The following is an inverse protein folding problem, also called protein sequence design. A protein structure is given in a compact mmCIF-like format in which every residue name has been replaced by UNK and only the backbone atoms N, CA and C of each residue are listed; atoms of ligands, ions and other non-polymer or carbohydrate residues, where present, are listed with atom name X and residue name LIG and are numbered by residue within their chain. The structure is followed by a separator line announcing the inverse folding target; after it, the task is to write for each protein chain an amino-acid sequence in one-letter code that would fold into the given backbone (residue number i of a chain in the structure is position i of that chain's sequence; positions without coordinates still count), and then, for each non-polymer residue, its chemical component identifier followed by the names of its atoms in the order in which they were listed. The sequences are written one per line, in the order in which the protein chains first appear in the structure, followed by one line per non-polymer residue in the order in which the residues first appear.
data_IF_233789375040
#
_entry.id   IF_233789375040
#
_cell.length_a   1.000
_cell.length_b   1.000
_cell.length_c   1.000
_cell.angle_alpha   90.00
_cell.angle_beta   90.00
_cell.angle_gamma   90.00
#
_symmetry.space_group_name_H-M   'P 1'
#
loop_
_entity.id
_entity.type
_entity.pdbx_description
1 polymer ?
#
# COMPACT_ATOMS: atom_id res chain seq x y z
N UNK A 1 -15.39 5.54 -9.91
CA UNK A 1 -14.50 4.70 -11.17
C UNK A 1 -14.16 5.52 -12.58
N UNK A 2 -15.43 5.35 -13.18
CA UNK A 2 -14.93 6.15 -14.28
C UNK A 2 -14.75 7.56 -14.68
N UNK A 3 -15.18 8.66 -13.45
CA UNK A 3 -14.90 9.63 -13.53
C UNK A 3 -13.60 10.22 -12.97
N UNK A 4 -12.70 9.02 -12.28
CA UNK A 4 -11.55 9.04 -11.75
C UNK A 4 -10.41 8.92 -12.56
N UNK A 5 -10.49 7.84 -13.59
CA UNK A 5 -10.44 7.29 -14.92
C UNK A 5 -10.04 8.26 -16.05
N UNK A 6 -11.29 8.90 -16.20
CA UNK A 6 -11.21 10.03 -16.95
C UNK A 6 -10.45 11.31 -16.48
N UNK A 7 -10.18 11.18 -15.35
CA UNK A 7 -9.43 12.66 -14.80
C UNK A 7 -7.39 12.62 -14.99
N UNK A 8 -6.96 11.27 -14.44
CA UNK A 8 -6.24 10.62 -15.00
C UNK A 8 -5.46 9.81 -16.73
N UNK A 9 -6.98 10.36 -17.46
CA UNK A 9 -6.48 9.78 -18.70
C UNK A 9 -6.14 11.26 -19.14
N UNK A 10 -7.05 12.89 -18.87
CA UNK A 10 -7.58 13.87 -18.87
C UNK A 10 -5.42 14.59 -18.71
N UNK A 11 -5.25 13.67 -17.68
CA UNK A 11 -3.57 14.37 -17.06
C UNK A 11 -2.83 14.00 -17.74
N UNK A 12 -2.99 12.76 -18.03
CA UNK A 12 -1.67 12.08 -19.17
C UNK A 12 -1.55 12.51 -20.59
N UNK A 13 -2.86 12.92 -21.18
CA UNK A 13 -2.85 13.81 -22.44
C UNK A 13 -2.48 15.21 -22.27
N UNK A 14 -2.94 15.69 -21.53
CA UNK A 14 -2.52 17.17 -21.43
C UNK A 14 -0.81 17.52 -20.78
N UNK A 15 -0.51 16.04 -20.31
CA UNK A 15 0.99 16.09 -19.77
C UNK A 15 2.11 15.72 -20.34
N UNK A 16 1.39 14.82 -21.91
CA UNK A 16 2.30 14.03 -22.28
C UNK A 16 3.73 14.62 -22.89
N UNK A 17 4.51 13.66 -23.11
CA UNK A 17 5.95 13.59 -23.22
C UNK A 17 6.22 14.26 -24.71
N UNK A 18 7.10 15.52 -25.10
CA UNK A 18 7.16 16.00 -26.42
C UNK A 18 8.52 15.68 -26.58
N UNK A 19 9.51 15.58 -25.64
CA UNK A 19 11.04 15.40 -26.19
C UNK A 19 10.83 14.39 -25.32
N UNK A 20 12.63 13.29 -26.01
CA UNK A 20 13.04 12.53 -24.79
C UNK A 20 14.09 12.89 -23.66
N UNK A 21 13.63 14.05 -23.43
CA UNK A 21 13.93 14.76 -21.94
C UNK A 21 12.61 14.53 -21.67
N UNK A 22 11.38 14.85 -21.68
CA UNK A 22 10.50 14.96 -20.93
C UNK A 22 9.85 13.84 -21.06
N UNK A 23 10.27 12.73 -21.51
CA UNK A 23 9.84 11.47 -21.98
C UNK A 23 10.61 10.44 -20.46
N UNK A 24 12.00 10.72 -20.34
CA UNK A 24 12.57 9.94 -19.37
C UNK A 24 13.04 10.62 -18.05
N UNK A 25 12.93 11.96 -17.82
CA UNK A 25 12.85 12.90 -16.45
C UNK A 25 12.28 14.11 -16.36
N UNK A 26 11.06 14.44 -17.09
CA UNK A 26 10.08 15.15 -16.84
C UNK A 26 10.42 16.20 -17.10
N UNK A 27 11.36 16.50 -18.11
CA UNK A 27 12.42 17.72 -18.50
C UNK A 27 12.70 18.30 -17.34
N UNK A 28 13.46 17.67 -16.34
CA UNK A 28 14.12 18.40 -14.68
C UNK A 28 13.25 19.49 -14.17
N UNK A 29 12.12 19.93 -14.61
CA UNK A 29 10.96 20.81 -14.31
C UNK A 29 10.43 20.99 -12.98
N UNK A 30 10.07 19.45 -12.66
CA UNK A 30 8.86 19.19 -11.75
C UNK A 30 9.18 20.24 -10.45
N UNK A 31 8.15 20.59 -9.91
CA UNK A 31 8.02 20.93 -8.41
C UNK A 31 8.58 20.18 -7.14
N UNK A 32 9.50 20.63 -6.05
CA UNK A 32 9.58 19.45 -5.53
C UNK A 32 8.83 19.73 -4.58
N UNK A 33 7.42 19.93 -4.25
CA UNK A 33 6.50 18.99 -3.65
C UNK A 33 5.65 18.55 -4.58
N UNK A 34 5.24 18.62 -5.83
CA UNK A 34 4.50 17.73 -6.40
C UNK A 34 5.67 16.49 -6.39
N UNK A 35 6.99 17.00 -7.07
CA UNK A 35 7.84 15.63 -7.01
C UNK A 35 7.52 14.73 -5.63
N UNK A 36 7.58 15.47 -4.72
CA UNK A 36 7.08 14.71 -2.90
C UNK A 36 5.98 13.98 -3.33
N UNK A 37 4.86 14.91 -4.11
CA UNK A 37 3.93 13.85 -4.19
C UNK A 37 3.52 12.57 -4.75
N UNK A 38 4.38 13.27 -5.96
CA UNK A 38 4.13 11.86 -7.17
C UNK A 38 5.55 10.83 -6.74
N UNK A 39 6.20 11.24 -5.87
CA UNK A 39 7.17 10.33 -5.31
C UNK A 39 6.38 9.11 -3.70
N UNK A 40 5.63 9.95 -3.02
CA UNK A 40 4.82 9.35 -1.74
C UNK A 40 3.87 8.35 -2.67
N UNK A 41 2.82 9.29 -3.85
CA UNK A 41 2.22 7.89 -4.46
C UNK A 41 2.66 6.82 -5.14
N UNK A 42 4.03 6.66 -5.83
CA UNK A 42 4.95 5.79 -5.81
C UNK A 42 4.91 4.52 -4.48
N UNK A 43 5.09 5.42 -3.37
CA UNK A 43 5.19 4.56 -2.09
C UNK A 43 4.29 3.84 -1.85
N UNK A 44 2.85 4.70 -2.09
CA UNK A 44 0.91 4.00 -2.07
C UNK A 44 1.38 2.87 -3.22
N UNK A 45 1.91 1.75 -3.14
CA UNK A 45 2.01 0.59 -3.62
C UNK A 45 0.92 0.06 -2.93
N UNK A 46 0.16 -1.13 -3.83
CA UNK A 46 -0.51 -2.26 -3.65
C UNK A 46 -0.16 -3.05 -2.29
N UNK A 47 1.29 -3.22 -2.02
CA UNK A 47 2.04 -3.68 -0.91
C UNK A 47 1.87 -2.65 0.09
N UNK A 48 2.09 -1.37 0.02
CA UNK A 48 2.02 -0.39 1.35
C UNK A 48 0.45 -0.02 1.06
N UNK A 49 -0.20 0.30 0.71
CA UNK A 49 -1.65 0.51 0.67
C UNK A 49 -2.46 -0.27 0.79
N UNK A 50 -2.51 -1.64 0.23
CA UNK A 50 -3.38 -2.85 0.64
C UNK A 50 -2.81 -3.88 1.53
N UNK A 51 -1.85 -4.40 1.41
CA UNK A 51 -0.90 -5.73 1.72
C UNK A 51 -1.25 -4.83 3.43
N UNK A 52 -0.36 -4.14 3.82
CA UNK A 52 0.65 -3.70 5.03
C UNK A 52 -0.30 -3.43 5.98
N UNK A 53 -1.58 -2.99 5.83
CA UNK A 53 -2.04 -3.19 6.82
C UNK A 53 -2.93 -4.43 7.29
N UNK A 54 -3.35 -5.20 6.17
CA UNK A 54 -3.86 -6.53 6.23
C UNK A 54 -2.80 -7.37 6.48
N UNK A 55 -1.44 -7.27 6.31
CA UNK A 55 -0.45 -8.13 7.09
C UNK A 55 -0.48 -7.87 8.43
N UNK A 56 -0.74 -6.25 8.93
CA UNK A 56 -0.84 -5.80 10.26
C UNK A 56 -2.01 -6.51 11.25
N UNK A 57 -3.04 -6.21 10.30
CA UNK A 57 -4.26 -6.77 10.84
C UNK A 57 -4.55 -8.44 11.45
N UNK A 58 -3.24 -9.35 10.46
CA UNK A 58 -3.08 -10.71 11.28
C UNK A 58 -1.81 -11.18 11.84
N UNK A 59 -1.41 -10.36 11.82
CA UNK A 59 0.18 -10.67 12.69
C UNK A 59 0.60 -10.12 13.75
N UNK A 60 -0.66 -8.87 13.96
CA UNK A 60 -0.09 -7.94 14.95
C UNK A 60 1.18 -7.24 14.71
N UNK A 61 1.59 -7.34 16.25
CA UNK A 61 3.14 -6.23 16.88
C UNK A 61 4.11 -6.93 15.28
N UNK A 62 4.18 -8.33 14.66
CA UNK A 62 4.98 -8.46 14.49
C UNK A 62 5.26 -8.27 12.79
N UNK A 63 3.98 -7.64 12.07
CA UNK A 63 3.81 -6.84 11.33
C UNK A 63 4.21 -5.41 11.08
N UNK A 64 4.39 -5.19 12.33
CA UNK A 64 5.29 -4.13 12.32
C UNK A 64 6.76 -3.55 11.52
N UNK A 65 7.55 -4.56 12.07
CA UNK A 65 8.72 -4.53 11.18
C UNK A 65 8.76 -4.30 10.17
N UNK A 66 7.71 -4.65 8.94
CA UNK A 66 7.58 -3.99 7.15
C UNK A 66 8.20 -2.60 7.03
N UNK A 67 6.79 -2.46 8.14
CA UNK A 67 6.45 -0.40 8.33
C UNK A 67 7.90 0.42 8.70
N UNK A 68 9.06 -0.34 9.70
CA UNK A 68 10.17 -0.03 9.60
C UNK A 68 10.91 0.25 8.82
N UNK A 69 11.38 -1.27 8.06
CA UNK A 69 12.29 -1.98 7.00
C UNK A 69 11.98 -0.88 5.60
N UNK A 70 10.96 -0.46 5.15
CA UNK A 70 10.30 0.30 4.42
C UNK A 70 10.72 1.99 4.54
N UNK A 71 10.35 2.40 5.68
CA UNK A 71 10.18 3.84 6.14
C UNK A 71 11.81 3.61 6.04
N UNK A 72 12.52 2.91 7.01
CA UNK A 72 14.10 3.08 6.58
C UNK A 72 14.98 2.90 5.49
N UNK A 73 14.25 2.16 4.91
CA UNK A 73 14.75 2.23 3.34
C UNK A 73 14.41 3.49 2.50
N UNK A 74 13.54 4.39 2.87
CA UNK A 74 13.32 5.32 1.99
C UNK A 74 14.30 6.71 2.54
N UNK A 75 14.43 6.56 3.94
CA UNK A 75 15.36 7.22 4.94
C UNK A 75 16.74 7.37 4.21
N UNK A 76 17.37 6.50 3.67
CA UNK A 76 18.39 5.93 3.85
C UNK A 76 18.95 6.19 1.84
N UNK A 77 17.63 6.18 1.12
CA UNK A 77 17.88 6.48 -0.06
C UNK A 77 17.67 8.20 -0.10
N UNK A 78 16.83 9.02 0.89
CA UNK A 78 17.08 10.49 1.03
C UNK A 78 17.90 10.50 1.23
N UNK A 79 18.72 10.64 2.09
CA UNK A 79 20.23 10.77 2.65
C UNK A 79 21.32 10.32 2.18
N UNK A 80 21.55 9.25 1.78
CA UNK A 80 22.81 8.76 1.21
C UNK A 80 22.66 8.85 -0.20
N UNK A 81 21.54 8.60 -0.85
CA UNK A 81 21.33 8.24 -2.28
C UNK A 81 21.29 9.84 -3.27
N UNK A 82 19.62 9.82 -2.54
CA UNK A 82 19.13 11.38 -3.36
C UNK A 82 19.97 12.54 -3.76
N UNK A 83 21.24 13.44 -3.17
CA UNK A 83 21.80 14.18 -3.31
C UNK A 83 22.62 13.71 -4.64
N UNK A 84 23.78 12.56 -4.60
CA UNK A 84 24.79 11.94 -5.20
C UNK A 84 24.14 12.04 -6.39
N UNK A 85 22.70 10.93 -6.71
CA UNK A 85 21.91 10.88 -8.13
C UNK A 85 21.96 11.70 -9.07
N UNK A 86 21.33 12.76 -7.95
CA UNK A 86 20.95 13.91 -8.92
C UNK A 86 22.14 14.80 -9.04
N UNK A 87 23.26 14.87 -8.11
CA UNK A 87 24.49 15.77 -9.23
C UNK A 87 25.08 14.72 -10.34
N UNK A 88 25.39 13.48 -9.92
CA UNK A 88 25.64 12.60 -11.25
C UNK A 88 25.15 13.09 -12.44
N UNK A 89 23.27 13.36 -12.29
CA UNK A 89 22.98 13.70 -13.73
C UNK A 89 22.29 12.59 -14.95
N UNK A 90 22.51 11.63 -14.71
CA UNK A 90 22.47 10.36 -15.67
C UNK A 90 20.83 10.03 -16.04
N UNK A 91 20.26 9.55 -16.51
CA UNK A 91 19.21 9.28 -16.67
C UNK A 91 18.60 8.30 -16.08
N UNK A 92 19.36 6.64 -16.00
CA UNK A 92 19.09 5.38 -15.42
C UNK A 92 19.92 5.30 -14.21
N UNK A 93 19.74 4.10 -13.21
CA UNK A 93 20.46 3.87 -12.43
C UNK A 93 21.75 3.01 -13.13
N UNK A 94 21.41 1.74 -14.19
CA UNK A 94 22.25 1.43 -15.01
C UNK A 94 23.31 2.36 -15.45
N UNK A 95 22.79 3.32 -16.15
CA UNK A 95 24.07 4.41 -16.43
C UNK A 95 25.06 5.19 -15.33
N UNK A 96 24.67 5.46 -14.02
CA UNK A 96 24.91 5.27 -12.90
C UNK A 96 26.15 4.64 -12.32
N UNK A 97 25.58 3.25 -12.58
CA UNK A 97 26.72 2.29 -11.95
C UNK A 97 27.62 2.21 -13.79
N UNK A 98 27.30 2.09 -14.29
CA UNK A 98 28.55 2.20 -15.37
C UNK A 98 28.93 3.00 -15.47
N UNK A 99 28.88 4.43 -15.28
CA UNK A 99 29.94 5.52 -15.66
C UNK A 99 30.88 5.31 -13.92
N UNK A 100 30.00 5.11 -12.77
CA UNK A 100 30.97 5.39 -11.81
C UNK A 100 32.08 4.50 -11.60
N UNK A 101 31.96 2.76 -11.81
CA UNK A 101 32.78 2.13 -12.15
C UNK A 101 33.50 1.80 -13.19
N UNK A 102 33.67 2.72 -14.68
CA UNK A 102 34.24 2.86 -15.77
C UNK A 102 34.20 1.64 -16.18
N UNK A 103 32.62 0.72 -16.23
CA UNK A 103 32.92 -0.70 -16.66
C UNK A 103 31.01 -0.73 -17.40
N UNK A 104 31.61 -1.48 -18.97
CA UNK A 104 30.33 -1.60 -19.56
C UNK A 104 29.89 -2.92 -19.22
N UNK A 105 30.43 -3.99 -18.39
CA UNK A 105 30.32 -4.98 -17.81
C UNK A 105 29.26 -5.20 -16.89
N UNK A 106 29.33 -4.04 -15.39
CA UNK A 106 28.98 -3.46 -14.67
C UNK A 106 27.22 -2.75 -14.77
N UNK A 107 27.48 -1.58 -16.12
CA UNK A 107 26.53 -1.57 -16.85
C UNK A 107 25.19 -2.32 -17.37
N UNK A 108 25.79 -3.46 -17.91
CA UNK A 108 24.92 -4.57 -18.70
C UNK A 108 24.21 -5.80 -17.02
N UNK A 109 25.15 -5.86 -16.30
CA UNK A 109 24.95 -6.42 -14.99
C UNK A 109 23.45 -5.62 -14.31
N UNK A 110 23.78 -4.00 -14.53
CA UNK A 110 22.97 -3.23 -13.73
C UNK A 110 21.85 -3.33 -14.28
N UNK A 111 21.58 -3.48 -15.77
CA UNK A 111 20.34 -3.33 -16.49
C UNK A 111 19.61 -4.46 -16.57
N UNK A 112 20.55 -5.74 -16.43
CA UNK A 112 19.73 -7.42 -15.89
C UNK A 112 18.87 -6.96 -14.10
N UNK A 113 19.62 -6.70 -13.69
CA UNK A 113 19.07 -6.64 -12.22
C UNK A 113 17.86 -5.91 -11.96
N UNK A 114 18.14 -4.16 -12.95
CA UNK A 114 16.91 -3.43 -13.05
C UNK A 114 15.78 -4.03 -13.48
N UNK A 115 15.99 -4.93 -14.58
CA UNK A 115 14.70 -5.31 -15.25
C UNK A 115 14.09 -6.83 -14.48
N UNK A 116 15.03 -7.44 -13.61
CA UNK A 116 14.29 -8.37 -12.55
C UNK A 116 13.74 -7.75 -11.70
N UNK A 117 14.23 -6.68 -10.84
CA UNK A 117 13.48 -6.00 -9.49
C UNK A 117 12.10 -5.30 -10.24
N UNK A 118 11.88 -4.55 -11.62
CA UNK A 118 11.01 -3.74 -12.02
C UNK A 118 9.94 -5.12 -11.97
N UNK A 119 10.05 -6.30 -12.83
CA UNK A 119 9.38 -7.21 -13.01
C UNK A 119 8.89 -8.08 -11.93
N UNK A 120 9.39 -7.77 -10.98
CA UNK A 120 9.01 -8.76 -9.20
C UNK A 120 8.27 -7.50 -9.34
N UNK A 121 8.59 -6.78 -8.60
CA UNK A 121 7.68 -5.19 -8.33
C UNK A 121 6.38 -5.33 -9.20
N UNK A 122 6.35 -5.38 -10.49
CA UNK A 122 5.40 -4.77 -11.74
C UNK A 122 4.43 -6.09 -11.03
N UNK A 123 4.70 -7.34 -10.84
CA UNK A 123 4.06 -8.66 -11.09
C UNK A 123 2.65 -8.57 -9.18
N UNK A 124 4.05 -8.17 -8.59
CA UNK A 124 2.88 -7.70 -7.13
C UNK A 124 2.00 -6.82 -6.89
N UNK A 125 2.70 -5.70 -8.20
CA UNK A 125 1.34 -4.38 -8.20
C UNK A 125 -0.24 -5.09 -8.98
N UNK A 126 0.11 -5.68 -10.09
CA UNK A 126 -0.80 -6.30 -10.87
C UNK A 126 -1.98 -7.25 -10.18
N UNK A 127 -1.79 -7.78 -8.89
CA UNK A 127 -2.44 -8.93 -7.90
C UNK A 127 -3.12 -7.54 -7.66
N UNK A 128 -2.69 -6.46 -6.71
CA UNK A 128 -3.37 -5.67 -6.04
C UNK A 128 -4.51 -4.87 -7.31
N UNK A 129 -3.68 -4.67 -8.41
CA UNK A 129 -4.72 -4.01 -9.50
C UNK A 129 -6.19 -5.23 -9.72
N UNK A 130 -5.81 -6.32 -9.57
CA UNK A 130 -6.46 -7.55 -9.82
C UNK A 130 -7.73 -7.19 -8.95
N UNK A 131 -7.34 -7.90 -7.24
CA UNK A 131 -8.39 -7.57 -6.38
C UNK A 131 -9.32 -5.83 -6.83
N UNK A 132 -8.67 -5.25 -7.14
CA UNK A 132 -10.02 -4.34 -7.10
C UNK A 132 -10.83 -3.96 -8.21
N UNK A 133 -10.30 -4.59 -9.46
CA UNK A 133 -11.22 -4.81 -10.64
C UNK A 133 -12.09 -5.95 -10.29
N UNK A 134 -11.70 -6.79 -9.89
CA UNK A 134 -12.40 -7.96 -9.43
C UNK A 134 -13.59 -7.33 -8.76
N UNK A 135 -13.37 -6.71 -7.55
CA UNK A 135 -14.32 -6.58 -6.34
C UNK A 135 -15.54 -5.93 -7.04
N UNK A 136 -14.60 -4.28 -8.07
CA UNK A 136 -15.80 -3.11 -8.66
C UNK A 136 -16.27 -3.30 -9.77
N UNK A 137 -15.56 -4.10 -10.72
CA UNK A 137 -15.98 -4.89 -11.84
C UNK A 137 -16.85 -5.93 -12.00
N UNK A 138 -16.90 -6.69 -11.15
CA UNK A 138 -17.36 -7.75 -10.83
C UNK A 138 -16.77 -9.02 -12.19
N UNK A 139 -15.83 -8.72 -12.52
CA UNK A 139 -14.91 -9.56 -13.25
C UNK A 139 -13.70 -10.39 -12.22
N UNK A 140 -13.58 -11.45 -13.19
CA UNK A 140 -12.26 -12.77 -12.53
C UNK A 140 -10.89 -11.80 -12.38
N UNK A 141 -10.43 -12.11 -11.50
CA UNK A 141 -9.02 -11.52 -10.82
C UNK A 141 -8.35 -11.24 -12.16
N UNK A 142 -8.05 -12.75 -12.64
CA UNK A 142 -7.19 -12.07 -14.31
C UNK A 142 -7.58 -11.68 -15.37
N UNK A 143 -9.03 -11.11 -15.52
CA UNK A 143 -9.24 -10.26 -16.14
C UNK A 143 -9.44 -8.89 -15.91
N UNK A 144 -9.39 -8.85 -14.15
CA UNK A 144 -8.86 -7.29 -13.74
C UNK A 144 -7.89 -7.03 -14.01
N UNK A 145 -6.66 -8.10 -13.72
CA UNK A 145 -5.07 -7.78 -14.17
C UNK A 145 -5.29 -7.28 -15.65
N UNK A 146 -5.73 -7.58 -16.75
CA UNK A 146 -5.46 -7.63 -17.82
C UNK A 146 -6.17 -6.23 -17.88
N UNK A 147 -7.35 -5.73 -17.65
CA UNK A 147 -7.66 -4.26 -18.07
C UNK A 147 -6.78 -3.31 -17.09
N UNK A 148 -6.78 -3.69 -16.22
CA UNK A 148 -5.55 -2.71 -15.43
C UNK A 148 -3.93 -2.05 -15.90
N UNK A 149 -3.35 -3.70 -16.73
CA UNK A 149 -2.44 -3.82 -17.91
C UNK A 149 -2.40 -2.68 -18.82
N UNK A 150 -3.61 -2.93 -19.52
CA UNK A 150 -3.79 -2.33 -20.99
C UNK A 150 -4.03 -0.85 -20.29
N UNK A 151 -4.47 -0.13 -19.49
CA UNK A 151 -4.56 1.14 -18.84
C UNK A 151 -3.64 1.79 -18.28
N UNK A 152 -2.36 0.84 -17.64
CA UNK A 152 -1.65 1.08 -17.61
C UNK A 152 -0.46 1.37 -18.53
N UNK A 153 -0.53 0.59 -19.46
CA UNK A 153 0.46 0.46 -20.27
C UNK A 153 0.29 1.78 -21.78
N UNK A 154 -1.50 2.03 -21.74
CA UNK A 154 -1.62 3.26 -22.51
C UNK A 154 -0.90 4.64 -21.78
N UNK A 155 -1.07 4.55 -20.22
CA UNK A 155 -0.30 5.62 -19.53
C UNK A 155 1.10 6.05 -20.36
N UNK A 156 2.05 4.81 -19.76
CA UNK A 156 3.21 4.94 -19.96
C UNK A 156 3.56 5.02 -21.06
N UNK A 157 3.06 4.74 -22.38
CA UNK A 157 3.27 5.22 -23.57
C UNK A 157 3.12 6.52 -24.32
N UNK A 158 2.24 6.74 -23.65
CA UNK A 158 1.66 8.29 -23.90
C UNK A 158 2.07 9.32 -23.33
N UNK A 159 2.53 9.34 -21.84
CA UNK A 159 3.04 10.24 -21.22
C UNK A 159 4.28 10.28 -20.32
N UNK A 160 5.32 8.74 -20.90
CA UNK A 160 6.66 9.33 -20.18
C UNK A 160 6.83 9.30 -18.55
N UNK A 161 8.41 10.02 -18.45
CA UNK A 161 7.87 10.69 -16.84
C UNK A 161 7.15 12.13 -16.77
N UNK A 162 7.10 12.85 -17.64
CA UNK A 162 6.07 13.86 -17.35
C UNK A 162 4.99 13.74 -16.83
N UNK A 163 4.05 12.35 -17.61
CA UNK A 163 2.60 12.09 -17.65
C UNK A 163 2.86 11.96 -16.65
N UNK A 164 3.04 10.53 -16.36
CA UNK A 164 3.37 9.80 -15.00
C UNK A 164 3.39 10.55 -13.66
N UNK A 165 4.44 11.82 -13.69
CA UNK A 165 4.84 12.44 -12.71
C UNK A 165 3.32 12.99 -12.07
N UNK A 166 2.65 13.98 -13.19
CA UNK A 166 1.43 14.90 -12.84
C UNK A 166 0.14 13.85 -12.90
N UNK A 167 0.13 12.69 -13.48
CA UNK A 167 -0.95 12.05 -12.63
C UNK A 167 -0.99 11.61 -11.41
N UNK A 168 0.06 11.05 -10.83
CA UNK A 168 0.88 10.50 -9.34
C UNK A 168 0.62 11.57 -8.26
N UNK A 169 0.82 13.01 -9.23
CA UNK A 169 0.13 13.84 -7.65
C UNK A 169 -1.14 13.51 -7.60
N UNK A 170 -2.08 13.54 -8.82
CA UNK A 170 -3.50 13.46 -8.31
C UNK A 170 -4.11 12.67 -8.00
N UNK A 171 -2.98 11.19 -8.11
CA UNK A 171 -2.91 10.17 -7.79
C UNK A 171 -2.80 10.01 -6.11
N UNK A 172 -2.10 10.90 -5.53
CA UNK A 172 -1.40 11.15 -4.18
C UNK A 172 -2.61 11.64 -3.60
N UNK A 173 -3.40 12.97 -4.07
CA UNK A 173 -4.67 13.52 -3.57
C UNK A 173 -5.79 12.60 -2.85
N UNK A 174 -6.22 11.79 -4.38
CA UNK A 174 -7.13 10.79 -4.64
C UNK A 174 -6.87 9.64 -3.03
N UNK A 175 -5.73 9.13 -2.99
CA UNK A 175 -5.30 7.84 -2.35
C UNK A 175 -5.28 8.48 -0.75
N UNK A 176 -4.83 9.27 -0.12
CA UNK A 176 -4.59 9.92 1.31
C UNK A 176 -5.96 10.05 1.58
N UNK A 177 -7.06 10.71 0.72
CA UNK A 177 -8.48 11.21 1.35
C UNK A 177 -9.04 9.62 1.26
N UNK A 178 -9.10 8.61 0.06
CA UNK A 178 -9.37 7.56 0.77
C UNK A 178 -8.98 6.54 1.75
N UNK A 179 -7.97 6.58 2.12
CA UNK A 179 -7.25 6.08 3.27
C UNK A 179 -8.01 7.01 4.69
N UNK A 180 -7.82 7.98 4.40
CA UNK A 180 -7.47 8.75 5.80
C UNK A 180 -9.27 8.90 6.43
N UNK A 181 -10.19 9.07 5.57
CA UNK A 181 -11.74 9.50 5.41
C UNK A 181 -12.12 8.40 5.87
N UNK A 182 -12.22 7.15 5.54
CA UNK A 182 -12.80 5.77 6.28
C UNK A 182 -12.10 6.01 7.62
N UNK A 183 -10.42 6.01 7.64
CA UNK A 183 -9.76 5.54 9.09
C UNK A 183 -10.42 6.42 10.17
N UNK A 184 -10.45 8.04 9.92
CA UNK A 184 -10.90 8.98 11.06
C UNK A 184 -12.46 8.68 11.57
N UNK A 185 -13.18 8.74 10.30
CA UNK A 185 -15.00 8.02 10.63
C UNK A 185 -14.75 6.88 11.68
N UNK A 186 -14.28 5.39 10.98
CA UNK A 186 -13.83 4.45 12.21
C UNK A 186 -13.34 4.59 13.50
N UNK A 187 -12.20 5.61 13.58
CA UNK A 187 -11.74 5.75 14.83
C UNK A 187 -12.69 6.64 15.95
N UNK A 188 -13.21 7.23 15.12
CA UNK A 188 -14.54 8.52 15.48
C UNK A 188 -15.49 7.28 16.06
N UNK A 189 -15.90 6.25 15.43
CA UNK A 189 -17.20 5.24 15.61
C UNK A 189 -16.68 4.67 17.22
N UNK A 190 -15.53 3.79 16.85
CA UNK A 190 -14.71 3.01 17.97
C UNK A 190 -14.74 3.91 18.92
N UNK A 191 -13.71 4.42 18.94
CA UNK A 191 -13.37 5.03 20.54
C UNK A 191 -13.59 6.73 20.68
N UNK A 192 -14.39 7.59 19.39
CA UNK A 192 -14.76 8.93 19.30
C UNK A 192 -13.44 9.68 19.38
N UNK A 193 -12.62 9.09 19.01
CA UNK A 193 -11.01 9.96 18.78
C UNK A 193 -11.21 10.22 17.22
N UNK A 194 -10.68 11.52 16.81
CA UNK A 194 -10.96 12.19 15.50
C UNK A 194 -9.66 11.56 15.01
N UNK A 195 -8.28 11.15 15.39
CA UNK A 195 -7.12 10.67 14.94
C UNK A 195 -6.84 9.53 15.33
N UNK A 196 -6.73 8.69 14.14
CA UNK A 196 -6.99 7.23 13.67
C UNK A 196 -5.26 6.61 14.83
N UNK A 197 -4.29 7.36 14.12
CA UNK A 197 -2.90 7.43 15.10
C UNK A 197 -3.43 7.08 16.74
N UNK A 198 -4.33 7.82 17.31
CA UNK A 198 -4.17 7.97 18.55
C UNK A 198 -5.45 7.35 19.10
N UNK A 199 -6.64 6.90 18.22
CA UNK A 199 -7.72 6.11 18.48
C UNK A 199 -7.50 4.79 18.71
N UNK A 200 -6.47 3.99 17.78
CA UNK A 200 -6.39 2.89 18.30
C UNK A 200 -5.77 2.38 19.65
N UNK A 201 -5.06 2.99 20.27
CA UNK A 201 -4.63 3.12 21.46
C UNK A 201 -5.23 3.69 22.66
N UNK A 202 -6.99 4.08 22.28
CA UNK A 202 -7.81 4.62 23.35
C UNK A 202 -8.40 3.74 23.31
N UNK A 203 -9.85 4.28 24.72
CA UNK A 203 -10.66 3.02 24.91
C UNK A 203 -11.91 3.36 24.09
N UNK A 204 -12.44 2.25 23.89
CA UNK A 204 -13.87 2.18 23.45
C UNK A 204 -14.87 2.85 23.99
N UNK A 205 -15.95 2.29 23.43
CA UNK A 205 -17.33 3.25 24.26
C UNK A 205 -17.54 2.43 25.50
N UNK A 206 -17.13 1.11 25.86
CA UNK A 206 -17.20 0.36 27.01
C UNK A 206 -15.93 0.08 28.05
N UNK A 207 -15.12 1.24 27.37
CA UNK A 207 -14.30 1.85 28.48
C UNK A 207 -13.21 1.11 28.59
N UNK A 208 -12.75 -0.05 27.79
CA UNK A 208 -11.62 -0.92 27.69
C UNK A 208 -10.71 -0.44 26.51
N UNK A 209 -9.31 -0.77 27.05
CA UNK A 209 -8.86 -0.29 25.74
C UNK A 209 -8.45 -0.99 24.39
N UNK A 210 -8.54 -0.61 22.97
CA UNK A 210 -8.89 -1.03 21.85
C UNK A 210 -8.39 -2.26 21.48
N UNK A 211 -6.83 -2.21 22.19
CA UNK A 211 -5.84 -3.26 21.94
C UNK A 211 -6.34 -4.39 22.69
N UNK A 212 -6.38 -3.98 24.29
CA UNK A 212 -6.70 -5.10 25.30
C UNK A 212 -8.02 -5.38 24.46
N UNK A 213 -9.07 -4.81 24.07
CA UNK A 213 -10.37 -5.64 23.78
C UNK A 213 -9.74 -6.64 22.30
N UNK A 214 -8.81 -5.73 21.75
CA UNK A 214 -8.57 -7.12 20.76
C UNK A 214 -7.81 -8.06 21.05
N UNK A 215 -6.66 -8.02 22.04
CA UNK A 215 -6.18 -8.96 22.95
C UNK A 215 -7.14 -10.54 23.29
N UNK A 216 -7.85 -9.85 23.94
CA UNK A 216 -9.23 -10.68 24.43
C UNK A 216 -10.08 -11.42 23.19
N UNK A 217 -10.65 -10.61 22.45
CA UNK A 217 -11.21 -11.63 21.26
C UNK A 217 -10.06 -12.91 20.33
N UNK A 218 -9.02 -12.15 20.00
CA UNK A 218 -7.65 -13.49 20.42
C UNK A 218 -7.67 -14.31 21.24
N UNK A 219 -7.33 -14.14 22.42
CA UNK A 219 -7.43 -15.24 23.31
C UNK A 219 -8.73 -15.96 22.97
N UNK A 220 -9.56 -15.58 23.16
CA UNK A 220 -10.81 -16.27 23.31
C UNK A 220 -11.55 -17.34 22.02
N UNK A 221 -10.73 -16.69 20.89
CA UNK A 221 -10.80 -17.55 19.46
C UNK A 221 -9.64 -18.46 19.52
N UNK A 222 -8.64 -18.38 20.45
CA UNK A 222 -6.88 -19.49 20.33
C UNK A 222 -6.33 -18.88 19.15
N UNK A 223 -6.03 -17.00 18.80
CA UNK A 223 -5.51 -16.69 17.86
C UNK A 223 -4.31 -16.36 19.23
N UNK A 224 -2.86 -16.25 18.35
CA UNK A 224 -1.85 -15.49 19.35
C UNK A 224 -2.31 -14.10 19.69
N UNK A 225 -1.54 -13.60 20.80
CA UNK A 225 -1.90 -12.42 21.21
C UNK A 225 -1.20 -11.10 20.08
N UNK A 226 -2.18 -10.00 20.38
CA UNK A 226 -2.47 -9.35 18.79
C UNK A 226 -0.72 -8.12 19.40
N UNK A 227 -0.47 -8.00 20.18
CA UNK A 227 0.32 -6.85 20.95
C UNK A 227 1.87 -7.77 21.31
N UNK A 228 1.92 -8.76 21.37
CA UNK A 228 3.15 -9.49 21.18
C UNK A 228 4.03 -10.01 20.16
N UNK A 229 5.29 -10.04 20.29
CA UNK A 229 5.71 -10.16 18.86
C UNK A 229 6.63 -11.90 19.38
N UNK A 230 6.74 -12.50 18.52
CA UNK A 230 6.76 -13.73 18.71
C UNK A 230 8.32 -13.90 17.43
N UNK A 231 8.52 -12.98 17.18
CA UNK A 231 10.25 -12.72 16.29
C UNK A 231 11.18 -13.03 17.07
N UNK A 232 12.41 -13.39 16.54
CA UNK A 232 13.75 -13.17 17.79
C UNK A 232 14.07 -11.86 17.27
N UNK A 233 14.94 -10.81 18.19
CA UNK A 233 15.42 -9.82 17.63
C UNK A 233 16.50 -9.97 16.84
N UNK A 234 17.22 -10.95 16.17
CA UNK A 234 18.38 -11.45 15.22
C UNK A 234 16.94 -11.14 13.78
N UNK A 235 15.92 -11.98 13.71
CA UNK A 235 14.78 -11.69 12.31
C UNK A 235 14.28 -10.46 12.39
N UNK A 236 14.03 -9.68 13.49
CA UNK A 236 13.79 -8.44 13.41
C UNK A 236 14.24 -7.17 12.90
N UNK A 237 15.80 -7.60 13.13
CA UNK A 237 16.87 -7.02 12.76
C UNK A 237 17.37 -7.50 11.38
N UNK A 238 17.43 -9.00 10.81
CA UNK A 238 17.24 -9.12 9.31
C UNK A 238 16.36 -8.41 8.34
N UNK A 239 15.27 -9.09 8.81
CA UNK A 239 13.85 -8.22 8.22
C UNK A 239 14.33 -6.94 7.43
N UNK A 240 13.84 -5.99 8.75
CA UNK A 240 14.36 -4.65 8.80
C UNK A 240 15.26 -4.43 7.75
N UNK A 241 16.68 -4.91 7.90
CA UNK A 241 17.54 -4.74 7.17
C UNK A 241 17.54 -4.96 6.01
N UNK A 242 17.31 -6.09 5.54
CA UNK A 242 16.86 -6.63 4.32
C UNK A 242 15.61 -5.42 3.41
N UNK A 243 14.69 -5.26 4.01
CA UNK A 243 13.78 -4.63 3.49
C UNK A 243 14.67 -2.96 3.73
N UNK A 244 15.31 -2.40 4.14
CA UNK A 244 15.79 -1.08 4.28
C UNK A 244 16.66 -0.77 3.04
N UNK A 245 17.92 -2.01 3.03
CA UNK A 245 18.74 -1.88 1.96
C UNK A 245 18.02 -2.08 0.41
N UNK A 246 17.22 -3.01 0.46
CA UNK A 246 16.18 -3.28 -1.32
C UNK A 246 15.53 -2.39 -1.44
N UNK A 247 14.75 -1.10 -0.42
CA UNK A 247 13.71 -0.07 -0.79
C UNK A 247 14.47 0.91 -1.62
N UNK A 248 15.79 0.96 -0.69
CA UNK A 248 16.79 2.15 -1.15
C UNK A 248 17.06 2.06 -2.44
N UNK A 249 17.42 0.44 -2.58
CA UNK A 249 17.73 0.23 -3.93
C UNK A 249 16.63 -0.01 -5.38
N UNK A 250 15.39 0.69 -5.58
CA UNK A 250 14.01 0.80 -6.28
C UNK A 250 14.24 1.78 -7.70
N UNK A 251 14.38 1.16 -8.50
CA UNK A 251 14.82 2.25 -9.64
C UNK A 251 13.63 2.98 -9.75
N UNK A 252 12.27 2.55 -9.52
CA UNK A 252 11.12 3.46 -9.93
C UNK A 252 11.08 4.48 -9.08
N UNK A 253 11.88 4.39 -7.99
CA UNK A 253 11.76 5.46 -6.61
C UNK A 253 13.03 6.76 -6.89
N UNK A 254 14.38 5.71 -7.06
CA UNK A 254 15.58 6.47 -7.22
C UNK A 254 15.32 7.51 -8.76
N UNK A 255 14.71 7.24 -9.95
CA UNK A 255 14.65 8.14 -10.89
C UNK A 255 13.28 9.19 -10.93
N UNK A 256 12.67 9.70 -9.68
CA UNK A 256 12.25 10.87 -9.39
C UNK A 256 13.48 11.92 -8.63
N UNK A 257 14.57 11.27 -8.40
CA UNK A 257 15.45 12.64 -8.12
C UNK A 257 16.16 13.33 -9.38
N UNK A 258 15.94 12.36 -10.48
CA UNK A 258 16.68 13.37 -11.78
C UNK A 258 15.09 14.41 -12.52
N UNK A 259 14.08 14.18 -11.58
CA UNK A 259 13.16 14.92 -12.38
C UNK A 259 12.82 16.57 -11.90
N UNK A 260 13.73 16.86 -11.30
CA UNK A 260 13.91 18.17 -10.70
C UNK A 260 15.09 18.53 -10.86
N UNK A 261 15.12 20.47 -10.67
CA UNK A 261 16.56 21.09 -11.22
C UNK A 261 17.54 21.15 -10.68
N UNK A 262 17.46 21.38 -8.97
CA UNK A 262 18.58 21.29 -8.43
C UNK A 262 18.87 20.45 -7.29
N UNK A 263 19.89 20.21 -7.10
CA UNK A 263 20.31 18.82 -5.53
C UNK A 263 19.32 19.41 -4.36
N UNK A 264 19.17 20.64 -4.31
CA UNK A 264 18.40 21.74 -3.22
C UNK A 264 17.18 20.74 -3.02
N UNK A 265 16.58 20.62 -4.61
CA UNK A 265 15.61 20.17 -4.78
C UNK A 265 15.20 19.25 -4.46
N UNK A 266 16.23 17.99 -4.56
CA UNK A 266 16.19 16.71 -4.55
C UNK A 266 15.77 16.63 -3.21
N UNK A 267 16.52 17.25 -2.32
CA UNK A 267 16.70 17.27 -0.94
C UNK A 267 15.12 17.64 -0.61
N UNK A 268 14.61 18.89 -0.77
CA UNK A 268 13.60 19.06 -0.51
C UNK A 268 11.96 18.10 -1.03
N UNK A 269 12.55 17.39 -2.05
CA UNK A 269 11.34 16.49 -2.81
C UNK A 269 11.11 15.44 -1.69
N UNK A 270 12.67 14.72 -1.24
CA UNK A 270 12.66 13.97 -0.52
C UNK A 270 12.07 14.00 0.96
N UNK A 271 12.51 14.96 1.66
CA UNK A 271 11.61 15.68 2.93
C UNK A 271 10.07 15.70 2.90
N UNK A 272 9.66 16.14 1.99
CA UNK A 272 8.07 16.35 1.88
C UNK A 272 7.78 14.78 0.97
N UNK A 273 8.20 14.14 0.14
CA UNK A 273 7.84 12.72 0.41
C UNK A 273 7.92 11.80 1.52
N UNK A 274 8.73 12.09 2.59
CA UNK A 274 9.12 11.76 3.82
C UNK A 274 7.67 12.11 4.46
N UNK A 275 6.94 13.19 5.02
CA UNK A 275 6.05 13.17 5.42
C UNK A 275 4.90 12.79 4.86
N UNK A 276 4.62 13.19 3.72
CA UNK A 276 3.52 12.53 2.98
C UNK A 276 3.35 10.55 2.83
N UNK A 277 5.06 10.15 2.86
CA UNK A 277 4.30 8.60 3.77
C UNK A 277 4.22 8.36 4.78
N UNK A 278 4.84 9.37 5.84
CA UNK A 278 4.60 9.18 7.10
C UNK A 278 3.11 9.25 7.45
N UNK A 279 2.43 10.03 7.13
CA UNK A 279 0.69 10.11 7.04
C UNK A 279 -0.08 8.59 6.78
N UNK A 280 0.74 8.23 6.38
CA UNK A 280 0.32 6.68 5.28
C UNK A 280 0.71 5.65 6.51
N UNK A 281 1.64 5.98 6.74
CA UNK A 281 2.31 4.47 7.79
C UNK A 281 2.23 4.52 9.60
N UNK A 282 2.15 5.73 9.65
CA UNK A 282 1.18 5.84 11.24
C UNK A 282 0.05 5.83 10.60
N UNK A 283 -0.85 5.81 10.14
CA UNK A 283 -2.50 5.40 9.71
C UNK A 283 -2.75 3.67 9.60
N UNK A 284 -1.81 3.27 9.39
CA UNK A 284 -1.73 2.00 8.76
C UNK A 284 -2.14 0.81 9.73
N UNK A 285 -1.28 0.86 10.85
CA UNK A 285 -1.45 0.45 12.66
C UNK A 285 -2.63 0.58 12.63
N UNK A 286 -3.23 1.55 12.53
CA UNK A 286 -4.33 1.90 13.14
C UNK A 286 -5.84 1.24 12.61
N UNK A 287 -6.11 1.44 11.52
CA UNK A 287 -6.30 0.54 10.12
C UNK A 287 -6.52 -0.79 10.49
N UNK A 288 -5.29 -1.64 10.39
CA UNK A 288 -5.19 -2.72 10.96
C UNK A 288 -5.94 -3.38 12.26
N UNK A 289 -5.57 -2.95 13.20
CA UNK A 289 -6.61 -2.47 14.56
C UNK A 289 -8.43 -2.85 14.27
N UNK A 290 -8.51 -1.48 13.63
CA UNK A 290 -10.25 -1.33 13.86
C UNK A 290 -10.59 -2.28 12.64
N UNK A 291 -9.67 -2.92 11.66
CA UNK A 291 -10.41 -4.01 10.12
C UNK A 291 -10.44 -5.70 11.28
N UNK A 292 -9.07 -5.36 12.00
CA UNK A 292 -9.33 -6.62 12.86
C UNK A 292 -10.18 -6.91 13.62
N UNK A 293 -10.62 -5.71 14.85
CA UNK A 293 -11.84 -5.64 15.69
C UNK A 293 -12.64 -6.08 14.71
N UNK A 294 -13.20 -5.45 14.13
CA UNK A 294 -14.43 -5.19 13.52
C UNK A 294 -14.56 -6.40 13.00
N UNK A 295 -13.68 -7.36 11.87
CA UNK A 295 -14.09 -8.27 11.21
C UNK A 295 -14.21 -9.48 12.24
N UNK A 296 -13.49 -9.45 13.17
CA UNK A 296 -14.07 -10.69 14.27
C UNK A 296 -15.48 -10.65 14.99
N UNK A 297 -15.66 -9.48 15.39
CA UNK A 297 -16.92 -9.10 15.88
C UNK A 297 -17.60 -9.12 15.67
N UNK A 298 -18.18 -9.08 13.86
CA UNK A 298 -19.11 -8.93 12.86
C UNK A 298 -19.11 -10.69 12.26
N UNK A 299 -18.10 -11.57 12.35
CA UNK A 299 -18.13 -12.83 11.48
C UNK A 299 -18.19 -14.06 12.71
N UNK A 300 -17.32 -13.69 13.86
CA UNK A 300 -17.58 -14.91 14.67
C UNK A 300 -18.37 -15.36 15.24
N UNK A 301 -19.08 -16.34 15.16
CA UNK A 301 -20.42 -17.40 16.04
C UNK A 301 -21.15 -16.49 15.39
N UNK A 302 -21.53 -16.01 14.27
CA UNK A 302 -22.68 -15.49 13.99
C UNK A 302 -23.19 -16.71 12.43
N UNK A 303 -24.46 -16.69 12.42
CA UNK A 303 -25.31 -17.74 11.89
C UNK A 303 -24.37 -17.07 10.01
N UNK A 304 -24.00 -18.25 8.96
CA UNK A 304 -23.71 -17.54 7.37
C UNK A 304 -24.97 -17.22 6.99
N UNK A 305 -26.09 -17.48 6.92
CA UNK A 305 -27.55 -17.20 7.02
C UNK A 305 -27.69 -15.57 6.46
N UNK A 306 -27.03 -15.03 7.69
CA UNK A 306 -27.50 -13.96 8.02
C UNK A 306 -26.41 -12.78 8.14
N UNK A 307 -25.22 -13.06 7.14
CA UNK A 307 -23.85 -12.48 6.69
C UNK A 307 -24.42 -11.26 5.98
N UNK A 308 -23.68 -9.57 6.16
CA UNK A 308 -23.94 -8.91 5.54
C UNK A 308 -23.17 -8.88 3.95
N UNK A 309 -24.05 -7.93 3.49
CA UNK A 309 -23.75 -7.99 1.58
C UNK A 309 -22.45 -8.28 1.38
N UNK A 310 -21.68 -7.17 2.16
CA UNK A 310 -20.31 -6.90 1.60
C UNK A 310 -19.52 -8.56 1.42
N UNK A 311 -20.27 -9.25 2.83
CA UNK A 311 -19.51 -10.40 2.97
C UNK A 311 -19.46 -11.67 1.96
N UNK A 312 -20.76 -11.65 1.39
CA UNK A 312 -21.13 -12.47 -0.20
C UNK A 312 -20.67 -11.90 -0.97
N UNK A 313 -19.97 -10.37 -0.95
CA UNK A 313 -19.47 -9.90 -2.26
C UNK A 313 -17.78 -10.51 -2.65
N UNK A 314 -17.09 -10.53 -0.92
CA UNK A 314 -15.91 -10.97 -1.10
C UNK A 314 -15.72 -12.33 -1.62
N UNK A 315 -16.89 -12.81 -0.97
CA UNK A 315 -16.37 -14.59 -1.30
C UNK A 315 -16.78 -14.65 -2.67
N UNK A 316 -17.90 -13.93 -3.80
CA UNK A 316 -17.80 -14.14 -4.62
C UNK A 316 -16.36 -13.88 -5.48
N UNK A 317 -15.78 -12.87 -4.87
CA UNK A 317 -14.25 -12.82 -5.37
C UNK A 317 -13.69 -13.95 -5.44
N UNK A 318 -13.51 -15.29 -4.56
CA UNK A 318 -12.91 -15.81 -3.77
C UNK A 318 -11.94 -15.73 -2.96
N UNK A 319 -11.92 -14.26 -2.56
CA UNK A 319 -10.82 -13.47 -1.48
C UNK A 319 -11.33 -14.13 0.08
N UNK A 320 -12.14 -14.34 0.16
CA UNK A 320 -13.28 -14.70 1.50
C UNK A 320 -13.54 -16.19 0.67
N UNK A 321 -13.61 -16.91 1.73
CA UNK A 321 -13.98 -18.51 1.56
C UNK A 321 -14.73 -19.09 2.82
N UNK A 322 -15.84 -19.25 3.21
CA UNK A 322 -16.23 -20.04 4.50
C UNK A 322 -16.53 -21.48 3.73
N UNK A 323 -16.05 -22.63 4.70
CA UNK A 323 -16.20 -24.03 4.77
C UNK A 323 -16.79 -24.35 6.38
N UNK A 324 -18.47 -24.57 5.54
CA UNK A 324 -18.84 -25.24 7.17
C UNK A 324 -18.63 -26.74 7.35
N UNK A 325 -17.41 -27.01 7.98
CA UNK A 325 -16.70 -28.52 8.26
C UNK A 325 -17.92 -29.11 9.30
N UNK A 326 -18.34 -28.26 10.06
CA UNK A 326 -19.35 -29.14 11.21
C UNK A 326 -20.52 -29.09 10.94
N UNK A 327 -21.22 -29.09 9.86
CA UNK A 327 -22.62 -28.54 9.51
C UNK A 327 -23.88 -27.80 9.99
N UNK A 328 -23.15 -26.88 10.61
CA UNK A 328 -24.43 -26.46 11.77
C UNK A 328 -24.64 -24.47 11.40
N UNK A 329 -24.20 -24.38 9.73
CA UNK A 329 -24.28 -23.04 9.31
C UNK A 329 -23.60 -21.63 10.32
N UNK A 330 -22.91 -21.80 11.43
CA UNK A 330 -22.61 -20.63 12.35
C UNK A 330 -20.87 -20.99 12.04
N UNK A 331 -20.76 -19.44 11.78
CA UNK A 331 -18.67 -19.49 11.26
C UNK A 331 -18.01 -19.39 12.27
N UNK A 332 -17.40 -20.56 12.86
CA UNK A 332 -16.55 -20.85 13.66
C UNK A 332 -14.99 -20.36 12.78
N UNK A 333 -14.59 -18.67 13.44
CA UNK A 333 -13.38 -17.99 13.08
C UNK A 333 -12.45 -18.11 13.62
N UNK A 334 -11.23 -19.04 14.34
CA UNK A 334 -10.70 -19.72 14.82
C UNK A 334 -9.09 -19.55 14.39
N UNK A 335 -8.23 -19.46 15.70
CA UNK A 335 -6.82 -19.54 15.23
C UNK A 335 -6.54 -21.46 14.98
N UNK A 336 -7.29 -21.71 15.69
CA UNK A 336 -7.18 -23.58 15.05
C UNK A 336 -7.43 -23.52 13.63
N UNK A 337 -6.53 -23.89 12.48
CA UNK A 337 -6.57 -24.17 11.07
C UNK A 337 -7.93 -25.66 11.29
N UNK A 338 -8.06 -26.15 12.02
CA UNK A 338 -8.39 -27.75 11.56
C UNK A 338 -9.82 -27.39 11.85
N UNK A 339 -10.36 -26.15 13.11
CA UNK A 339 -11.60 -26.07 13.44
C UNK A 339 -11.88 -24.81 13.10
N UNK A 340 -11.22 -24.01 12.01
CA UNK A 340 -11.12 -22.60 11.44
C UNK A 340 -12.11 -22.55 10.28
N UNK A 341 -13.49 -22.29 9.79
CA UNK A 341 -14.09 -22.30 8.73
C UNK A 341 -14.32 -21.40 7.90
N UNK A 342 -13.85 -20.24 8.19
CA UNK A 342 -13.30 -19.02 7.26
C UNK A 342 -11.99 -18.75 7.13
N UNK A 343 -11.67 -18.46 6.10
CA UNK A 343 -10.45 -18.15 5.25
C UNK A 343 -10.30 -16.82 4.50
N UNK A 344 -9.79 -15.82 4.88
CA UNK A 344 -9.92 -14.66 4.42
C UNK A 344 -7.98 -14.25 3.67
N UNK A 345 -8.82 -13.80 2.75
CA UNK A 345 -7.05 -12.63 1.88
C UNK A 345 -6.70 -11.81 2.80
N UNK A 346 -5.30 -11.66 3.25
CA UNK A 346 -5.34 -10.39 3.76
C UNK A 346 -5.59 -8.71 3.18
N UNK A 347 -5.20 -9.10 2.08
CA UNK A 347 -5.57 -8.15 1.28
C UNK A 347 -6.95 -6.91 0.91
N UNK A 348 -7.86 -8.00 1.40
CA UNK A 348 -9.17 -7.26 1.24
C UNK A 348 -9.61 -6.17 2.83
N UNK A 349 -8.57 -6.47 3.55
CA UNK A 349 -8.93 -5.53 4.93
C UNK A 349 -9.07 -4.52 4.78
N UNK A 350 -8.04 -3.41 4.04
CA UNK A 350 -8.16 -2.16 3.78
C UNK A 350 -9.33 -1.63 3.19
N UNK A 351 -9.53 -2.59 1.89
CA UNK A 351 -10.55 -1.99 1.23
C UNK A 351 -12.02 -2.58 1.84
N UNK A 352 -12.36 -3.67 2.89
CA UNK A 352 -13.60 -4.07 3.55
C UNK A 352 -13.84 -3.73 4.64
N UNK A 353 -12.92 -2.70 4.96
CA UNK A 353 -12.63 -2.36 6.71
C UNK A 353 -14.33 -1.50 6.40
N UNK A 354 -14.57 -0.16 5.76
CA UNK A 354 -15.43 0.66 5.69
C UNK A 354 -16.69 -0.29 5.66
N UNK A 355 -16.78 -1.11 4.45
CA UNK A 355 -18.09 -1.76 4.47
C UNK A 355 -18.68 -2.98 5.71
N UNK A 356 -17.24 -3.33 6.57
CA UNK A 356 -17.41 -4.37 7.67
C UNK A 356 -17.87 -3.14 8.94
N UNK A 357 -16.97 -1.69 9.08
CA UNK A 357 -17.70 -0.65 9.70
C UNK A 357 -19.09 -0.08 9.48
N UNK A 358 -19.96 -0.88 8.28
CA UNK A 358 -20.92 -0.02 7.81
C UNK A 358 -21.45 1.58 7.45
N UNK A 359 -19.91 1.87 7.06
CA UNK A 359 -20.20 3.54 6.84
C UNK A 359 -20.65 3.54 5.76
N UNK A 360 -21.57 4.87 5.57
CA UNK A 360 -22.19 5.25 4.47
C UNK A 360 -21.56 5.41 2.94
N UNK A 361 -22.36 5.01 1.76
CA UNK A 361 -21.29 4.97 0.80
C UNK A 361 -20.80 5.58 -0.17
N UNK A 362 -20.49 7.17 0.73
CA UNK A 362 -19.99 7.95 0.37
C UNK A 362 -18.47 7.97 0.92
N UNK A 363 -18.20 7.30 1.74
CA UNK A 363 -16.46 6.99 2.08
C UNK A 363 -16.17 5.53 0.98
N UNK A 364 -16.64 5.19 0.43
CA UNK A 364 -16.50 3.95 -0.13
C UNK A 364 -16.44 4.31 -1.86
N UNK A 365 -16.64 5.72 -2.60
CA UNK A 365 -16.20 6.23 -4.02
C UNK A 365 -14.94 6.76 -3.73
N UNK A 366 -14.12 6.18 -3.18
CA UNK A 366 -12.95 7.06 -3.48
C UNK A 366 -11.75 5.80 -3.30
N UNK A 367 -12.26 4.79 -3.48
CA UNK A 367 -11.39 3.52 -3.48
C UNK A 367 -11.43 3.04 -5.02
#
# INVERSE_FOLDING_TARGET
MGLTFALYIGIAIWSKAGSTNEFYIAGKGVNPIANGMATAADWMSAASFISMAGIISFIGYDGSVYLMGWTGGYVLLALLLAPYLRKFGKFTVPDFIGDRYYSNVARTVAVFCALIVSFTYIAGQMRGVGIVFSRYLEVDINSGVFIGMAIVLFYAILGGMKGITYTQVAQYCVLIFAFMVPAIFISIQMTGNPIPQLGFGSQSADGVYLLDKLNGLHEELGFSEYTSGSKSTLDVFLITAALMIGTAGLPHVIVRFFTVKKVSDARKSAGWALLFIAILYTTAPAIAVFARTNLIETVSEEEYSTMPYWFKKWEDTGLLKYDDKNNDNIIQYLGDEKLNELTIDKDIMVLANPEIAQLPNLSLIHI
#
